data_IF_207945274296
#
_entry.id   IF_207945274296
#
_cell.length_a   1.000
_cell.length_b   1.000
_cell.length_c   1.000
_cell.angle_alpha   90.00
_cell.angle_beta   90.00
_cell.angle_gamma   90.00
#
_symmetry.space_group_name_H-M   'P 1'
#
loop_
_entity.id
_entity.type
_entity.pdbx_description
1 polymer ?
#
# COMPACT_ATOMS: atom_id res chain seq x y z
N UNK A 1 6.01 -1.92 18.85
CA UNK A 1 5.30 -1.80 18.45
C UNK A 1 5.31 -0.15 17.39
N UNK A 2 5.18 -0.88 16.17
CA UNK A 2 5.03 0.87 15.58
C UNK A 2 3.71 0.61 15.04
N UNK A 3 2.93 2.64 15.03
CA UNK A 3 2.15 3.05 14.93
C UNK A 3 1.96 2.61 13.56
N UNK A 4 0.42 2.22 13.10
CA UNK A 4 -0.05 1.65 12.03
C UNK A 4 -1.09 3.09 11.43
N UNK A 5 -0.64 3.22 10.27
CA UNK A 5 -2.46 4.06 9.90
C UNK A 5 -2.92 3.26 8.76
N UNK A 6 -4.33 2.71 9.11
CA UNK A 6 -5.58 2.43 8.10
C UNK A 6 -5.94 2.92 7.21
N UNK A 7 -5.82 3.88 6.25
CA UNK A 7 -6.52 4.37 4.89
C UNK A 7 -7.47 3.03 4.32
N UNK A 8 -8.92 3.19 5.02
CA UNK A 8 -9.89 2.45 3.95
C UNK A 8 -10.08 3.91 3.01
N UNK A 9 -10.52 3.48 1.95
CA UNK A 9 -11.46 4.27 1.27
C UNK A 9 -13.02 4.54 1.39
N UNK A 10 -13.27 5.76 0.96
CA UNK A 10 -14.49 6.14 1.38
C UNK A 10 -15.67 5.83 0.10
N UNK A 11 -16.45 6.08 0.64
CA UNK A 11 -17.86 5.38 -0.34
C UNK A 11 -17.77 6.44 -1.29
N UNK A 12 -17.76 6.42 -2.88
CA UNK A 12 -17.53 6.51 -3.96
C UNK A 12 -16.05 7.28 -4.02
N UNK A 13 -15.22 6.87 -3.45
CA UNK A 13 -13.66 7.70 -3.51
C UNK A 13 -13.50 7.46 -5.31
N UNK A 14 -13.30 8.12 -6.05
CA UNK A 14 -12.83 8.42 -7.42
C UNK A 14 -11.18 8.50 -7.62
N UNK A 15 -10.63 7.57 -7.98
CA UNK A 15 -8.81 7.61 -8.28
C UNK A 15 -8.62 8.40 -9.19
N UNK A 16 -7.46 8.89 -9.70
CA UNK A 16 -7.15 9.57 -10.03
C UNK A 16 -6.83 9.25 -11.50
N UNK A 17 -7.05 9.60 -13.06
CA UNK A 17 -6.89 9.13 -14.18
C UNK A 17 -5.64 8.73 -13.98
N UNK A 18 -4.86 7.70 -14.64
CA UNK A 18 -3.58 7.39 -15.06
C UNK A 18 -3.29 6.20 -13.91
N UNK A 19 -3.54 6.70 -12.67
CA UNK A 19 -3.48 5.45 -11.19
C UNK A 19 -3.23 4.33 -11.62
N UNK A 20 -2.76 3.16 -11.31
CA UNK A 20 -2.52 1.54 -11.87
C UNK A 20 -1.78 1.24 -10.88
N UNK A 21 -2.13 0.32 -10.19
CA UNK A 21 -1.57 -0.50 -8.90
C UNK A 21 -2.08 -1.54 -9.66
N UNK A 22 -1.05 -2.57 -9.65
CA UNK A 22 -1.21 -4.56 -9.96
C UNK A 22 -0.73 -5.16 -8.98
N UNK A 23 -1.19 -6.29 -8.86
CA UNK A 23 -0.75 -7.34 -8.13
C UNK A 23 -1.00 -9.05 -8.91
N UNK A 24 -0.23 -9.97 -8.69
CA UNK A 24 -0.53 -10.80 -8.89
C UNK A 24 0.15 -12.42 -7.59
N UNK A 25 -0.17 -13.30 -7.52
CA UNK A 25 -0.02 -14.09 -7.15
C UNK A 25 0.55 -15.50 -7.65
N UNK A 26 2.18 -15.83 -7.56
CA UNK A 26 2.34 -16.74 -8.68
C UNK A 26 2.03 -16.91 -9.92
N UNK A 27 1.69 -17.55 -10.55
CA UNK A 27 0.66 -17.86 -11.96
C UNK A 27 -0.83 -17.25 -12.19
N UNK A 28 -1.44 -17.00 -11.30
CA UNK A 28 -2.43 -16.66 -11.41
C UNK A 28 -2.55 -15.39 -12.03
N UNK A 29 -3.70 -15.00 -12.54
CA UNK A 29 -4.10 -13.65 -13.16
C UNK A 29 -3.79 -12.12 -12.40
N UNK A 30 -3.04 -11.32 -13.31
CA UNK A 30 -2.94 -10.26 -12.40
C UNK A 30 -4.21 -9.33 -11.94
N UNK A 31 -4.03 -8.72 -10.88
CA UNK A 31 -5.27 -8.21 -10.31
C UNK A 31 -4.74 -6.63 -10.12
N UNK A 32 -5.86 -5.27 -11.05
CA UNK A 32 -5.51 -4.27 -11.10
C UNK A 32 -6.45 -3.89 -9.66
N UNK A 33 -5.45 -2.67 -9.09
CA UNK A 33 -6.55 -2.51 -8.29
C UNK A 33 -7.68 -1.60 -8.15
N UNK A 34 -8.82 -1.35 -8.23
CA UNK A 34 -10.07 -0.83 -7.92
C UNK A 34 -9.74 1.33 -7.51
N UNK A 35 -8.98 1.11 -6.31
CA UNK A 35 -8.78 2.42 -5.87
C UNK A 35 -7.34 2.09 -5.65
N UNK A 36 -6.78 3.16 -5.91
CA UNK A 36 -5.35 3.79 -5.53
C UNK A 36 -5.30 5.02 -4.09
N UNK A 37 -4.15 5.23 -3.66
CA UNK A 37 -3.44 6.32 -3.30
C UNK A 37 -2.27 6.38 -3.16
N UNK A 38 -1.58 7.64 -3.43
CA UNK A 38 -0.30 8.23 -3.07
C UNK A 38 -0.13 9.33 -2.89
N UNK A 39 0.10 9.18 -1.06
CA UNK A 39 0.57 10.81 -1.11
C UNK A 39 1.84 10.38 -0.06
N UNK A 40 1.99 12.08 0.42
CA UNK A 40 2.94 12.53 1.95
C UNK A 40 1.99 12.17 2.88
N UNK A 41 2.65 11.40 3.73
CA UNK A 41 1.95 11.38 5.10
C UNK A 41 3.23 11.82 5.80
N UNK A 42 2.46 12.79 7.13
CA UNK A 42 3.02 13.63 8.34
C UNK A 42 2.81 13.27 9.43
N UNK A 43 3.41 12.72 10.36
CA UNK A 43 3.06 11.76 12.01
C UNK A 43 3.27 13.02 12.62
N UNK A 44 2.11 13.80 13.07
CA UNK A 44 2.14 14.91 13.60
C UNK A 44 2.65 14.69 15.24
N UNK A 45 2.72 13.94 15.98
CA UNK A 45 3.30 14.02 17.37
C UNK A 45 5.01 14.14 16.65
N UNK A 46 5.37 13.73 16.10
CA UNK A 46 7.23 13.58 15.66
C UNK A 46 7.73 15.18 14.08
N UNK A 47 6.88 15.30 13.51
CA UNK A 47 6.69 15.62 12.05
C UNK A 47 7.65 14.70 11.07
N UNK A 48 7.72 13.63 11.77
CA UNK A 48 8.23 12.66 10.65
C UNK A 48 7.45 12.44 9.40
N UNK A 49 8.12 12.12 8.19
CA UNK A 49 8.14 12.23 6.31
C UNK A 49 7.73 11.06 6.42
N UNK A 50 7.01 10.34 5.75
CA UNK A 50 6.99 8.98 4.74
C UNK A 50 5.97 9.15 3.79
N UNK A 51 6.66 8.45 2.52
CA UNK A 51 6.01 7.98 0.94
C UNK A 51 4.61 7.12 1.56
N UNK A 52 3.25 6.89 1.05
CA UNK A 52 2.66 6.67 1.60
C UNK A 52 1.56 6.02 0.44
N UNK A 53 1.95 4.62 -0.20
CA UNK A 53 1.03 4.16 -1.68
C UNK A 53 0.42 2.88 -1.20
N UNK A 54 -0.81 2.90 -1.61
CA UNK A 54 -1.89 1.97 -1.27
C UNK A 54 -2.54 1.77 -2.65
N UNK A 55 -3.04 0.47 -2.92
CA UNK A 55 -3.97 0.17 -3.64
C UNK A 55 -5.00 -1.64 -2.96
N UNK A 56 -6.07 -1.12 -3.59
CA UNK A 56 -7.03 -2.19 -2.88
C UNK A 56 -8.25 -2.46 -4.51
N UNK A 57 -8.89 -3.60 -3.83
CA UNK A 57 -10.20 -3.97 -4.52
C UNK A 57 -11.31 -4.32 -3.50
N UNK A 58 -12.21 -4.18 -3.72
CA UNK A 58 -13.49 -4.46 -3.36
C UNK A 58 -13.99 -3.16 -2.13
N UNK A 59 -14.77 -3.52 -1.56
CA UNK A 59 -15.16 -2.21 -0.14
C UNK A 59 -15.38 -2.68 0.91
N UNK A 60 -15.30 -2.18 2.08
CA UNK A 60 -15.83 -2.19 3.46
C UNK A 60 -17.13 -2.76 3.58
N UNK A 61 -18.06 -1.91 3.23
CA UNK A 61 -19.26 -2.32 3.04
C UNK A 61 -19.91 -3.68 2.87
N UNK A 62 -19.36 -4.29 1.52
CA UNK A 62 -19.51 -5.42 0.98
C UNK A 62 -18.71 -6.45 1.36
N UNK A 63 -18.04 -6.14 2.75
CA UNK A 63 -17.23 -7.34 3.81
C UNK A 63 -16.21 -7.97 2.48
N UNK A 64 -15.82 -7.28 1.47
CA UNK A 64 -14.69 -7.58 0.35
C UNK A 64 -13.43 -7.21 -0.06
N UNK A 65 -13.09 -5.81 0.70
CA UNK A 65 -11.68 -5.25 0.55
C UNK A 65 -10.87 -6.05 0.44
N UNK A 66 -9.82 -6.14 0.04
CA UNK A 66 -8.31 -6.90 -0.54
C UNK A 66 -7.83 -5.80 -0.49
N UNK A 67 -6.26 -5.16 -0.11
CA UNK A 67 -5.21 -4.57 -0.36
C UNK A 67 -4.22 -4.67 0.50
N UNK A 68 -3.27 -3.88 -0.49
CA UNK A 68 -1.80 -3.80 -0.09
C UNK A 68 -1.41 -2.24 0.42
N UNK A 69 -0.44 -1.99 1.54
CA UNK A 69 -0.35 -0.60 2.07
C UNK A 69 1.15 -1.03 2.14
N UNK A 70 1.87 0.43 1.50
CA UNK A 70 2.82 0.33 2.20
C UNK A 70 4.39 1.89 2.41
N UNK A 71 4.80 2.35 3.16
CA UNK A 71 5.23 3.16 3.28
C UNK A 71 7.03 3.33 3.34
N UNK A 72 7.26 4.49 2.72
CA UNK A 72 9.02 4.40 2.60
C UNK A 72 9.03 5.89 3.21
N UNK A 73 10.30 5.76 3.88
CA UNK A 73 10.64 6.99 4.71
C UNK A 73 11.70 8.25 4.08
N UNK A 74 10.93 9.36 3.96
CA UNK A 74 10.45 10.57 3.24
C UNK A 74 12.16 11.41 3.72
N UNK A 75 12.82 11.52 2.37
CA UNK A 75 14.37 12.16 2.63
C UNK A 75 14.61 13.43 2.27
N UNK A 76 13.98 13.68 0.87
CA UNK A 76 13.92 15.13 0.54
C UNK A 76 12.84 14.88 -0.81
N UNK A 77 12.96 16.52 -1.56
CA UNK A 77 12.18 16.87 -2.89
C UNK A 77 12.90 16.53 -3.75
N UNK A 78 14.30 15.55 -3.32
CA UNK A 78 14.98 15.47 -4.99
C UNK A 78 14.29 14.55 -5.36
N UNK A 79 14.18 14.45 -6.95
CA UNK A 79 14.07 12.69 -7.46
C UNK A 79 15.05 11.88 -6.99
N UNK A 80 14.32 10.48 -7.13
CA UNK A 80 15.07 9.36 -6.46
C UNK A 80 14.81 8.47 -6.99
N UNK A 81 15.81 7.13 -7.50
CA UNK A 81 15.36 5.75 -7.56
C UNK A 81 15.98 4.76 -6.98
N UNK A 82 15.23 4.53 -5.93
CA UNK A 82 16.07 3.09 -4.57
C UNK A 82 15.20 1.96 -4.33
N UNK A 83 16.12 0.87 -4.20
CA UNK A 83 15.56 -0.52 -3.58
C UNK A 83 15.40 -0.09 -1.78
N UNK A 84 14.19 -0.51 -1.35
CA UNK A 84 14.26 -0.67 0.14
C UNK A 84 13.82 -1.94 0.85
N UNK A 85 13.90 -2.24 1.73
CA UNK A 85 13.68 -3.44 2.38
C UNK A 85 12.82 -2.82 3.42
N UNK A 86 12.51 -4.37 4.28
CA UNK A 86 12.15 -3.81 5.60
C UNK A 86 13.18 -3.23 6.96
N UNK A 87 14.18 -4.05 6.54
CA UNK A 87 15.69 -2.86 7.13
C UNK A 87 15.84 -1.72 7.19
N UNK A 88 15.86 -1.07 5.66
CA UNK A 88 15.72 0.53 5.30
C UNK A 88 14.97 0.77 5.68
N UNK A 89 13.61 1.03 6.21
CA UNK A 89 12.55 1.45 6.93
C UNK A 89 11.62 1.39 6.15
N UNK A 90 11.28 0.11 5.76
CA UNK A 90 10.41 -0.08 4.79
C UNK A 90 8.69 -0.74 5.87
N UNK A 91 7.59 -0.42 5.65
CA UNK A 91 6.64 -0.60 6.44
C UNK A 91 6.03 -1.46 5.01
N UNK A 92 5.69 -2.76 5.06
CA UNK A 92 4.55 -3.49 3.55
C UNK A 92 3.59 -4.51 4.39
N UNK A 93 2.76 -4.24 3.87
CA UNK A 93 1.42 -4.80 4.62
C UNK A 93 0.18 -5.42 3.87
N UNK A 94 -0.11 -6.16 4.19
CA UNK A 94 -1.71 -6.22 3.84
C UNK A 94 -2.59 -6.73 4.82
N UNK A 95 -4.20 -5.89 3.56
CA UNK A 95 -5.08 -5.92 4.66
C UNK A 95 -6.33 -6.36 4.03
N UNK A 96 -7.21 -7.14 4.61
CA UNK A 96 -8.14 -7.78 4.20
C UNK A 96 -9.64 -7.79 5.18
N UNK A 97 -10.49 -7.80 4.60
CA UNK A 97 -12.06 -8.64 5.16
C UNK A 97 -11.55 -9.39 5.52
N UNK A 98 -12.62 -9.90 6.81
CA UNK A 98 -12.45 -11.27 7.72
C UNK A 98 -14.04 -11.74 8.55
N UNK A 99 -14.45 -12.26 8.76
CA UNK A 99 -15.35 -13.16 9.47
C UNK A 99 -15.55 -12.11 11.03
N UNK A 100 -16.29 -11.35 11.13
CA UNK A 100 -17.22 -10.72 12.36
C UNK A 100 -18.46 -11.00 13.12
N UNK A 101 -18.76 -10.60 14.38
CA UNK A 101 -19.59 -10.86 14.82
C UNK A 101 -21.09 -10.28 13.64
N UNK A 102 -22.54 -10.42 14.24
CA UNK A 102 -23.06 -9.12 13.50
C UNK A 102 -23.49 -8.13 13.99
N UNK A 103 -23.35 -6.95 13.43
CA UNK A 103 -23.10 -5.80 13.60
C UNK A 103 -21.62 -5.18 13.32
N UNK A 104 -20.86 -5.88 13.43
CA UNK A 104 -19.44 -5.39 12.73
C UNK A 104 -18.57 -5.89 12.11
N UNK A 105 -18.02 -4.85 11.60
CA UNK A 105 -17.62 -4.92 10.22
C UNK A 105 -15.80 -5.89 10.45
N UNK A 106 -15.24 -7.15 9.79
CA UNK A 106 -13.94 -7.34 10.59
C UNK A 106 -13.02 -6.91 9.44
N UNK A 107 -12.27 -7.13 9.96
CA UNK A 107 -10.76 -6.66 9.15
C UNK A 107 -9.43 -6.85 9.27
N UNK A 108 -8.60 -7.66 8.99
CA UNK A 108 -7.43 -8.12 9.34
C UNK A 108 -6.37 -7.24 8.74
N UNK A 109 -5.15 -7.18 9.39
CA UNK A 109 -4.16 -6.53 8.79
C UNK A 109 -2.50 -7.47 9.12
N UNK A 110 -2.15 -7.77 8.74
CA UNK A 110 -0.66 -8.36 8.79
C UNK A 110 0.51 -7.82 8.07
N UNK A 111 1.62 -7.43 8.95
CA UNK A 111 3.05 -6.56 8.20
C UNK A 111 3.62 -8.21 7.22
N UNK A 112 4.36 -8.18 6.37
CA UNK A 112 5.24 -8.44 5.29
C UNK A 112 6.29 -9.45 6.07
N UNK A 113 6.72 -10.08 5.94
CA UNK A 113 7.89 -10.98 6.56
C UNK A 113 9.09 -10.81 6.18
N UNK A 114 8.92 -10.64 4.63
CA UNK A 114 10.07 -9.80 3.74
C UNK A 114 9.24 -9.46 2.94
N UNK A 115 9.60 -7.71 2.63
CA UNK A 115 9.64 -7.00 1.45
C UNK A 115 10.30 -6.50 0.82
N UNK A 116 10.37 -5.84 -0.33
CA UNK A 116 10.88 -5.15 -1.59
C UNK A 116 10.34 -5.03 -2.22
N UNK A 117 10.74 -3.30 -2.22
CA UNK A 117 9.89 -1.93 -3.15
C UNK A 117 11.09 -1.55 -4.03
N UNK A 118 11.13 -1.51 -5.53
CA UNK A 118 11.45 -0.12 -6.16
C UNK A 118 11.12 0.38 -6.64
N UNK A 119 11.79 2.02 -6.40
CA UNK A 119 10.76 2.77 -6.58
C UNK A 119 11.88 3.91 -7.30
N UNK A 120 10.66 4.30 -8.43
CA UNK A 120 11.49 6.03 -9.19
C UNK A 120 10.53 6.33 -8.66
N UNK A 121 10.87 7.97 -8.01
CA UNK A 121 9.74 9.29 -7.44
C UNK A 121 10.19 10.58 -8.12
N UNK A 122 9.14 11.02 -7.99
CA UNK A 122 9.35 12.96 -8.57
C UNK A 122 8.54 13.96 -7.95
N UNK A 123 9.11 14.11 -6.85
CA UNK A 123 8.21 14.71 -5.42
C UNK A 123 8.05 15.48 -6.09
N UNK A 124 8.45 16.82 -6.58
CA UNK A 124 7.55 17.87 -7.16
C UNK A 124 6.49 17.67 -8.16
N UNK A 125 7.23 16.40 -9.29
CA UNK A 125 6.08 16.07 -9.79
C UNK A 125 4.64 15.63 -9.56
N UNK A 126 4.84 14.99 -8.31
CA UNK A 126 4.20 14.15 -7.63
C UNK A 126 3.61 12.93 -8.29
N UNK A 127 5.02 12.29 -9.45
CA UNK A 127 4.75 10.72 -9.69
C UNK A 127 5.67 9.81 -8.80
N UNK A 128 4.91 8.40 -9.04
CA UNK A 128 5.98 7.67 -8.35
C UNK A 128 5.62 6.33 -9.24
N UNK A 129 6.77 5.64 -9.66
CA UNK A 129 6.92 4.73 -10.40
C UNK A 129 7.53 3.85 -9.85
N UNK A 130 7.12 2.19 -9.69
CA UNK A 130 7.92 0.92 -9.38
C UNK A 130 7.79 -0.64 -9.50
N UNK A 131 7.93 -1.42 -8.89
CA UNK A 131 7.59 -2.38 -8.67
C UNK A 131 7.75 -3.18 -7.07
N UNK A 132 7.02 -4.10 -6.46
CA UNK A 132 6.79 -4.84 -5.34
C UNK A 132 7.20 -6.07 -5.07
N UNK A 133 7.83 -6.61 -4.46
CA UNK A 133 7.57 -8.15 -4.55
C UNK A 133 7.62 -8.31 -2.44
N UNK A 134 6.74 -9.10 -2.07
CA UNK A 134 6.22 -9.60 -0.21
C UNK A 134 6.10 -10.58 -0.29
N UNK A 135 6.40 -11.24 0.90
CA UNK A 135 6.24 -12.56 1.36
C UNK A 135 5.52 -12.67 2.77
N UNK A 136 4.18 -13.22 3.24
CA UNK A 136 3.55 -13.06 4.33
C UNK A 136 3.38 -15.11 4.68
N UNK A 137 4.33 -15.48 5.52
CA UNK A 137 4.45 -16.57 5.75
C UNK A 137 3.87 -16.61 7.37
N UNK A 138 3.47 -15.37 8.30
CA UNK A 138 3.50 -15.32 9.88
C UNK A 138 1.83 -15.93 9.79
N UNK A 139 1.16 -16.16 10.88
CA UNK A 139 -0.22 -16.09 11.16
C UNK A 139 -1.28 -16.84 10.23
N UNK A 140 -0.86 -18.06 9.58
CA UNK A 140 -1.20 -18.74 8.77
C UNK A 140 -1.64 -18.30 7.39
N UNK A 141 -0.98 -17.02 6.89
CA UNK A 141 -0.50 -16.66 5.57
C UNK A 141 0.61 -17.40 4.81
N UNK A 142 0.57 -17.91 3.55
CA UNK A 142 1.83 -18.38 2.83
C UNK A 142 1.80 -17.73 0.96
N UNK A 143 1.07 -16.43 0.91
CA UNK A 143 1.30 -15.35 -0.07
C UNK A 143 2.96 -15.02 0.31
N UNK A 144 2.77 -14.50 -1.61
CA UNK A 144 4.01 -14.07 -2.18
C UNK A 144 3.52 -13.63 -3.53
N UNK A 145 3.13 -11.88 -3.06
CA UNK A 145 2.43 -10.98 -4.50
C UNK A 145 3.71 -10.71 -4.42
N UNK A 146 3.57 -10.44 -6.32
CA UNK A 146 4.45 -9.18 -7.13
C UNK A 146 3.57 -8.17 -7.71
N UNK A 147 3.91 -6.78 -7.72
CA UNK A 147 2.97 -6.09 -8.20
C UNK A 147 4.08 -4.77 -8.84
N UNK A 148 3.15 -3.93 -9.62
CA UNK A 148 4.12 -3.05 -10.42
C UNK A 148 2.85 -1.34 -9.98
N UNK A 149 3.72 -0.56 -9.98
CA UNK A 149 2.68 0.76 -9.56
C UNK A 149 2.99 1.95 -10.61
N UNK A 150 1.89 2.86 -11.42
CA UNK A 150 2.68 4.41 -11.77
C UNK A 150 1.33 4.78 -10.93
N UNK A 151 1.89 5.65 -10.26
CA UNK A 151 0.58 6.83 -9.31
C UNK A 151 1.14 8.39 -9.51
N UNK A 152 0.08 8.92 -9.59
CA UNK A 152 0.21 10.81 -9.14
C UNK A 152 -0.19 11.06 -8.05
N UNK A 153 -0.02 11.80 -7.42
CA UNK A 153 0.35 11.94 -6.10
C UNK A 153 -0.94 12.86 -5.51
N UNK A 154 -1.80 12.52 -4.77
CA UNK A 154 -3.07 12.70 -3.92
C UNK A 154 -3.10 14.05 -3.94
N UNK A 155 -2.32 14.57 -2.58
CA UNK A 155 -2.07 15.56 -2.14
C UNK A 155 -1.47 16.76 -2.76
N UNK A 156 -1.31 16.94 -3.71
CA UNK A 156 -1.29 17.95 -4.93
C UNK A 156 -2.03 18.50 -5.43
#
# INVERSE_FOLDING_TARGET
MTAQHIYLPKTNFTQKQGNILTWQFGTNPVTTSTITFFDLNNFIPTGEKSWSISGSTGTLEDENIFLYLFSIPYTNDAPFNKTYTLKDGLIFQHGHSSPAPSGFYGFTYVDADEATVKIDIHPTKGIATGTFEAKFKSHGYRTQPKGTFNLLRDDL
#
